data_IF_581514570997
#
_entry.id   IF_581514570997
#
_cell.length_a   1.000
_cell.length_b   1.000
_cell.length_c   1.000
_cell.angle_alpha   90.00
_cell.angle_beta   90.00
_cell.angle_gamma   90.00
#
_symmetry.space_group_name_H-M   'P 1'
#
loop_
_entity.id
_entity.type
_entity.pdbx_description
1 polymer ?
#
# COMPACT_ATOMS: atom_id res chain seq x y z
N UNK A 1 -3.47 -14.31 10.55
CA UNK A 1 -3.89 -14.62 8.90
C UNK A 1 -5.28 -13.40 9.08
N UNK A 2 -4.65 -12.17 8.50
CA UNK A 2 -5.58 -11.41 8.31
C UNK A 2 -6.11 -11.00 6.73
N UNK A 3 -7.36 -11.44 6.22
CA UNK A 3 -7.73 -11.45 4.89
C UNK A 3 -8.65 -10.12 4.94
N UNK A 4 -8.35 -8.49 4.15
CA UNK A 4 -9.58 -8.34 3.97
C UNK A 4 -9.53 -8.16 1.96
N UNK A 5 -10.88 -7.52 2.03
CA UNK A 5 -11.65 -7.88 0.46
C UNK A 5 -11.96 -6.33 0.27
N UNK A 6 -11.87 -6.03 -0.78
CA UNK A 6 -12.71 -4.33 -1.51
C UNK A 6 -13.37 -4.86 -2.91
N UNK A 7 -14.39 -4.95 -2.53
CA UNK A 7 -15.23 -5.00 -3.69
C UNK A 7 -15.25 -3.90 -4.65
N UNK A 8 -14.92 -3.74 -6.17
CA UNK A 8 -15.23 -2.43 -6.93
C UNK A 8 -16.13 -2.89 -8.50
N UNK A 9 -16.56 -2.17 -9.09
CA UNK A 9 -16.74 -2.51 -10.35
C UNK A 9 -16.65 -3.35 -11.28
N UNK A 10 -14.99 -3.82 -11.49
CA UNK A 10 -14.60 -4.36 -12.30
C UNK A 10 -13.59 -5.57 -11.79
N UNK A 11 -14.23 -5.99 -10.22
CA UNK A 11 -13.57 -6.98 -9.73
C UNK A 11 -13.80 -7.08 -8.27
N UNK A 12 -12.23 -7.56 -7.38
CA UNK A 12 -12.18 -7.56 -5.96
C UNK A 12 -10.43 -7.62 -5.44
N UNK A 13 -10.62 -6.85 -4.74
CA UNK A 13 -8.96 -6.53 -4.35
C UNK A 13 -9.05 -7.47 -3.07
N UNK A 14 -7.95 -8.29 -2.64
CA UNK A 14 -7.66 -9.54 -1.93
C UNK A 14 -6.11 -8.51 -0.98
N UNK A 15 -6.72 -8.14 -0.13
CA UNK A 15 -5.22 -7.98 0.78
C UNK A 15 -4.93 -8.82 2.07
N UNK A 16 -3.74 -9.93 1.49
CA UNK A 16 -3.79 -10.43 2.83
C UNK A 16 -2.33 -10.24 3.26
N UNK A 17 -1.71 -11.28 4.84
CA UNK A 17 -0.61 -11.03 5.21
C UNK A 17 0.78 -10.73 4.55
N UNK A 18 1.05 -11.33 2.92
CA UNK A 18 2.05 -11.51 2.41
C UNK A 18 2.44 -11.45 1.12
N UNK A 19 0.59 -10.77 0.63
CA UNK A 19 0.89 -10.71 -1.03
C UNK A 19 -0.69 -9.87 -1.06
N UNK A 20 -1.15 -8.98 -1.93
CA UNK A 20 -2.07 -8.57 -2.46
C UNK A 20 -2.59 -9.10 -4.09
N UNK A 21 -3.61 -9.52 -4.35
CA UNK A 21 -4.12 -9.57 -5.69
C UNK A 21 -5.50 -8.95 -5.93
N UNK A 22 -5.43 -9.02 -7.46
CA UNK A 22 -6.67 -7.81 -8.35
C UNK A 22 -7.65 -9.59 -8.78
N UNK A 23 -8.87 -9.65 -8.38
CA UNK A 23 -9.36 -10.85 -9.28
C UNK A 23 -10.26 -9.94 -9.88
N UNK A 24 -10.54 -10.35 -11.63
CA UNK A 24 -12.26 -9.87 -12.06
C UNK A 24 -12.65 -10.33 -11.71
N UNK A 25 -13.89 -9.94 -12.15
CA UNK A 25 -15.64 -10.69 -12.14
C UNK A 25 -15.92 -12.12 -12.60
N UNK A 26 -15.06 -12.53 -12.93
CA UNK A 26 -14.56 -14.08 -13.52
C UNK A 26 -14.03 -15.09 -12.55
N UNK A 27 -13.12 -14.42 -11.34
CA UNK A 27 -12.60 -15.06 -10.71
C UNK A 27 -11.14 -15.20 -11.01
N UNK A 28 -10.91 -14.58 -12.29
CA UNK A 28 -9.13 -14.65 -12.97
C UNK A 28 -8.49 -13.42 -12.24
N UNK A 29 -7.00 -13.96 -11.98
CA UNK A 29 -6.14 -13.00 -11.54
C UNK A 29 -5.92 -12.41 -12.49
N UNK A 30 -6.01 -10.83 -12.17
CA UNK A 30 -5.41 -10.27 -13.17
C UNK A 30 -4.22 -9.28 -13.08
N UNK A 31 -3.45 -9.62 -11.43
CA UNK A 31 -2.73 -9.02 -10.68
C UNK A 31 -2.25 -9.46 -9.53
N UNK A 32 -1.20 -10.23 -9.11
CA UNK A 32 -0.40 -10.36 -8.14
C UNK A 32 0.75 -9.28 -7.65
N UNK A 33 1.01 -9.48 -6.35
CA UNK A 33 2.04 -8.55 -5.95
C UNK A 33 2.47 -9.22 -4.42
N UNK A 34 3.75 -9.72 -4.71
CA UNK A 34 4.15 -10.35 -3.30
C UNK A 34 5.17 -9.48 -2.34
N UNK A 35 5.15 -9.55 -1.21
CA UNK A 35 5.33 -7.88 -0.41
C UNK A 35 6.93 -8.40 -0.14
N UNK A 36 7.63 -7.48 -0.01
CA UNK A 36 9.00 -7.25 0.03
C UNK A 36 9.34 -7.10 1.20
N UNK A 37 8.37 -7.34 2.36
CA UNK A 37 8.67 -6.90 3.80
C UNK A 37 7.62 -7.40 4.50
N UNK A 38 7.33 -7.79 5.89
CA UNK A 38 6.32 -7.42 6.89
C UNK A 38 5.20 -6.27 6.86
N UNK A 39 3.91 -6.45 5.88
CA UNK A 39 2.72 -5.78 6.31
C UNK A 39 2.40 -5.14 7.82
N UNK A 40 2.44 -3.93 7.47
CA UNK A 40 2.34 -3.07 9.11
C UNK A 40 0.94 -2.47 9.10
N UNK A 41 0.15 -1.54 7.93
CA UNK A 41 -1.30 -1.07 7.75
C UNK A 41 -0.73 -1.10 6.48
N UNK A 42 -2.48 -0.64 5.76
CA UNK A 42 -2.80 -0.28 4.55
C UNK A 42 -4.05 0.13 4.41
N UNK A 43 -4.45 1.27 3.38
CA UNK A 43 -5.34 1.88 3.36
C UNK A 43 -5.70 1.41 1.99
N UNK A 44 -7.48 1.74 1.43
CA UNK A 44 -8.46 1.49 0.42
C UNK A 44 -9.35 2.37 -0.34
N UNK A 45 -9.10 3.10 -1.01
CA UNK A 45 -9.77 4.09 -1.32
C UNK A 45 -10.44 4.23 -3.07
N UNK A 46 -11.35 4.03 -3.46
CA UNK A 46 -11.91 4.31 -4.59
C UNK A 46 -10.95 3.74 -5.96
N UNK A 47 -10.62 2.36 -5.78
CA UNK A 47 -9.98 1.88 -6.58
C UNK A 47 -8.26 2.16 -6.62
N UNK A 48 -8.02 3.03 -5.18
CA UNK A 48 -6.37 3.17 -4.93
C UNK A 48 -6.19 2.65 -3.84
N UNK A 49 -4.62 2.07 -3.81
CA UNK A 49 -4.28 1.18 -2.78
C UNK A 49 -2.52 1.90 -1.74
N UNK A 50 -2.98 1.85 -0.84
CA UNK A 50 -1.64 2.55 -0.16
C UNK A 50 -0.75 1.38 0.86
N UNK A 51 0.09 0.75 0.48
CA UNK A 51 0.57 -0.42 1.46
C UNK A 51 1.70 0.06 2.20
N UNK A 52 1.92 0.25 3.55
CA UNK A 52 3.30 0.40 4.74
C UNK A 52 3.73 -1.06 4.68
N UNK A 53 5.16 -1.30 4.72
CA UNK A 53 5.87 -2.37 4.66
C UNK A 53 7.16 -2.02 5.79
N UNK A 54 7.48 -2.90 6.90
CA UNK A 54 8.90 -2.48 7.60
C UNK A 54 9.80 -3.97 7.45
N UNK A 55 11.01 -3.57 6.85
CA UNK A 55 11.92 -4.40 7.09
C UNK A 55 12.79 -4.04 8.40
N UNK A 56 12.61 -4.99 9.46
CA UNK A 56 12.99 -5.31 10.74
C UNK A 56 14.78 -5.17 10.34
N UNK A 57 15.37 -5.66 9.18
CA UNK A 57 16.92 -6.30 9.08
C UNK A 57 17.41 -5.37 8.71
N UNK A 58 17.16 -4.36 7.93
CA UNK A 58 17.59 -3.31 6.97
C UNK A 58 16.84 -1.98 7.79
N UNK A 59 16.31 -2.13 8.94
CA UNK A 59 15.72 -1.05 9.67
C UNK A 59 15.06 0.00 8.83
N UNK A 60 14.27 -0.54 7.56
CA UNK A 60 13.85 0.63 6.56
C UNK A 60 12.33 0.49 6.60
N UNK A 61 11.44 1.38 6.25
CA UNK A 61 10.21 1.04 6.22
C UNK A 61 10.07 1.29 4.57
N UNK A 62 8.90 0.84 3.91
CA UNK A 62 8.70 1.18 2.14
C UNK A 62 6.70 1.25 2.38
N UNK A 63 6.28 2.12 1.07
CA UNK A 63 5.40 2.56 0.77
C UNK A 63 5.34 1.89 -0.58
N UNK A 64 4.44 1.08 -0.97
CA UNK A 64 4.20 0.50 -1.96
C UNK A 64 2.92 1.29 -2.13
N UNK A 65 2.58 2.27 -3.73
CA UNK A 65 1.14 2.70 -3.68
C UNK A 65 0.50 2.31 -5.35
N UNK A 66 -0.62 2.41 -5.17
CA UNK A 66 -1.11 1.77 -6.85
C UNK A 66 -2.24 2.55 -6.60
N UNK A 67 -2.34 3.30 -7.94
CA UNK A 67 -2.97 4.79 -8.39
C UNK A 67 -4.03 3.94 -9.22
N UNK A 68 -4.19 3.14 -10.10
CA UNK A 68 -5.54 2.06 -10.18
C UNK A 68 -5.08 0.79 -10.19
N UNK A 69 -6.37 -0.22 -10.51
CA UNK A 69 -6.00 -1.67 -10.90
C UNK A 69 -5.10 -2.31 -11.63
N UNK A 70 -5.36 -1.39 -12.91
CA UNK A 70 -4.20 -1.84 -13.83
C UNK A 70 -2.94 -1.29 -14.05
N UNK A 71 -2.64 0.07 -12.81
CA UNK A 71 -1.25 0.48 -13.18
C UNK A 71 -0.35 -0.95 -12.31
N UNK A 72 0.90 -0.52 -12.51
CA UNK A 72 2.16 -1.04 -11.71
C UNK A 72 2.01 -0.31 -10.52
N UNK A 73 2.63 -1.01 -9.51
CA UNK A 73 2.67 -0.57 -7.85
C UNK A 73 4.06 0.28 -8.13
N UNK A 74 4.06 1.74 -7.52
CA UNK A 74 5.44 2.63 -7.58
C UNK A 74 5.43 2.10 -6.06
N UNK A 75 6.61 2.34 -5.56
CA UNK A 75 7.35 2.00 -4.67
C UNK A 75 8.43 3.04 -4.07
N UNK A 76 8.62 3.46 -2.76
CA UNK A 76 9.11 4.62 -1.98
C UNK A 76 10.03 3.84 -0.85
N UNK A 77 11.23 3.82 -0.67
CA UNK A 77 11.65 3.53 0.96
C UNK A 77 12.26 4.61 1.74
N UNK A 78 11.94 4.88 3.16
CA UNK A 78 12.49 5.95 3.96
C UNK A 78 13.00 5.57 5.38
N UNK A 79 13.78 6.22 5.40
CA UNK A 79 14.21 6.11 7.22
C UNK A 79 13.23 5.97 8.23
N UNK A 80 13.03 5.28 8.12
CA UNK A 80 11.59 5.72 9.83
C UNK A 80 11.07 3.85 10.49
N UNK A 81 11.64 3.11 10.25
CA UNK A 81 11.46 1.55 10.76
C UNK A 81 10.28 1.97 12.41
N UNK A 82 9.57 2.91 12.27
CA UNK A 82 8.75 2.99 13.67
C UNK A 82 7.27 3.70 12.61
N UNK A 83 7.10 3.70 11.65
CA UNK A 83 5.61 4.18 10.82
C UNK A 83 5.01 2.89 11.11
N UNK A 84 3.79 3.18 11.36
CA UNK A 84 2.23 2.40 12.18
C UNK A 84 1.62 2.49 11.55
N UNK A 85 0.92 3.35 10.85
CA UNK A 85 -0.31 3.84 10.05
C UNK A 85 0.43 4.51 8.64
N UNK A 86 -0.97 4.22 8.03
CA UNK A 86 -0.68 4.81 6.40
C UNK A 86 -1.99 4.93 6.34
N UNK A 87 -3.20 6.05 5.52
CA UNK A 87 -3.95 6.83 5.09
C UNK A 87 -4.02 7.30 3.96
N UNK A 88 -4.73 6.97 2.97
CA UNK A 88 -5.13 7.78 2.25
C UNK A 88 -6.23 9.36 2.23
N UNK A 89 -5.61 10.52 2.30
CA UNK A 89 -6.35 11.65 2.76
C UNK A 89 -6.26 12.57 1.42
N UNK A 90 -7.87 13.14 1.12
CA UNK A 90 -7.58 14.07 -0.01
C UNK A 90 -6.70 13.54 -1.08
N UNK A 91 -6.56 12.81 -1.36
CA UNK A 91 -5.81 12.21 -2.58
C UNK A 91 -4.10 11.52 -2.37
N UNK A 92 -3.68 11.94 -1.46
CA UNK A 92 -2.23 11.90 -0.84
C UNK A 92 -1.96 10.53 0.20
N UNK A 93 -1.24 10.25 -0.07
CA UNK A 93 -0.77 9.09 0.57
C UNK A 93 0.00 9.76 1.89
N UNK A 94 -0.52 9.47 3.41
CA UNK A 94 0.14 10.17 4.77
C UNK A 94 0.59 8.80 5.56
N UNK A 95 1.86 8.86 5.80
CA UNK A 95 2.22 7.65 6.69
C UNK A 95 2.27 8.52 8.38
N UNK A 96 1.81 7.92 9.26
CA UNK A 96 2.28 8.45 10.84
C UNK A 96 3.40 7.82 10.89
N UNK A 97 4.73 8.66 11.28
CA UNK A 97 5.82 7.98 11.99
C UNK A 97 5.98 9.18 13.08
N UNK A 98 6.82 8.56 13.95
CA UNK A 98 7.48 9.43 15.19
C UNK A 98 7.66 10.64 15.58
N UNK A 99 7.98 11.18 13.94
CA UNK A 99 8.58 12.40 14.34
C UNK A 99 7.22 13.11 13.30
N UNK A 100 5.99 12.79 13.20
CA UNK A 100 4.88 13.39 12.69
C UNK A 100 4.38 12.68 11.12
N UNK A 101 3.74 12.95 10.14
CA UNK A 101 2.67 12.85 9.01
C UNK A 101 3.74 13.37 7.57
N UNK A 102 4.36 12.19 7.13
CA UNK A 102 4.96 12.39 6.13
C UNK A 102 3.75 11.88 5.08
N UNK A 103 3.81 13.07 3.93
CA UNK A 103 2.66 12.86 2.86
C UNK A 103 3.68 12.45 1.13
N UNK A 104 3.10 11.87 0.63
CA UNK A 104 3.97 10.91 -0.52
C UNK A 104 2.53 10.83 -1.64
N UNK A 105 3.14 10.62 -2.68
CA UNK A 105 2.12 10.92 -4.03
C UNK A 105 1.74 9.29 -4.60
N UNK A 106 1.04 9.17 -5.32
CA UNK A 106 0.62 7.61 -6.07
C UNK A 106 1.64 7.96 -7.09
N UNK A 107 2.65 8.49 -7.85
CA UNK A 107 3.24 8.26 -8.83
C UNK A 107 4.77 8.12 -8.61
N UNK A 108 4.67 7.84 -6.96
CA UNK A 108 6.35 7.99 -6.38
C UNK A 108 6.61 9.60 -6.08
N UNK A 109 7.98 9.40 -5.33
CA UNK A 109 8.41 10.65 -4.61
C UNK A 109 7.47 11.58 -3.21
N UNK A 110 8.32 11.26 -2.61
CA UNK A 110 8.11 11.80 -0.93
C UNK A 110 8.20 13.69 -1.16
N UNK A 111 7.21 14.06 -0.55
CA UNK A 111 7.02 15.70 -0.37
C UNK A 111 7.00 16.13 1.32
N UNK A 112 8.30 15.93 2.12
CA UNK A 112 7.96 16.29 3.42
C UNK A 112 7.26 17.76 3.88
N UNK A 113 6.52 18.13 4.35
CA UNK A 113 5.53 19.29 5.03
C UNK A 113 6.34 19.19 6.64
#
# INVERSE_FOLDING_TARGET
MCLKLYGGKSGILVIGDTKYAYYNSKGEIQKEYEYPAKLIDWDYQNGKTALLFQNETKRLSYITTVDSENKEPNYSEFENNNAKCIRIIDGHVCVLGKDGITQYNFKGGAKKR
#
